data_IF_353772111938
#
_entry.id   IF_353772111938
#
_cell.length_a   1.000
_cell.length_b   1.000
_cell.length_c   1.000
_cell.angle_alpha   90.00
_cell.angle_beta   90.00
_cell.angle_gamma   90.00
#
_symmetry.space_group_name_H-M   'P 1'
#
loop_
_entity.id
_entity.type
_entity.pdbx_description
1 polymer ?
#
# COMPACT_ATOMS: atom_id res chain seq x y z
N UNK A 1 -1.20 12.76 -8.18
CA UNK A 1 -0.79 11.35 -7.97
C UNK A 1 0.17 10.73 -7.50
N UNK A 2 1.29 11.30 -7.54
CA UNK A 2 2.10 10.75 -6.67
C UNK A 2 2.26 10.50 -4.97
N UNK A 3 1.92 11.78 -4.66
CA UNK A 3 1.42 11.66 -3.03
C UNK A 3 0.20 11.46 -2.79
N UNK A 4 -1.12 11.07 -4.27
CA UNK A 4 -1.99 9.27 -3.30
C UNK A 4 -1.56 8.49 -3.12
N UNK A 5 -0.69 8.19 -4.03
CA UNK A 5 0.27 6.84 -4.04
C UNK A 5 1.07 6.45 -2.99
N UNK A 6 1.68 8.21 -2.16
CA UNK A 6 2.70 7.27 -0.96
C UNK A 6 1.44 7.52 -0.20
N UNK A 7 -0.23 8.09 -0.27
CA UNK A 7 -1.07 8.11 0.99
C UNK A 7 -1.93 6.59 1.37
N UNK A 8 -1.98 5.88 -0.16
CA UNK A 8 -2.31 5.11 0.33
C UNK A 8 -1.40 3.32 0.62
N UNK A 9 -0.06 3.54 0.01
CA UNK A 9 1.13 2.93 0.44
C UNK A 9 1.12 3.12 2.33
N UNK A 10 0.85 4.39 2.67
CA UNK A 10 0.95 4.61 4.24
C UNK A 10 -0.06 3.71 4.71
N UNK A 11 -1.82 3.87 4.29
CA UNK A 11 -2.88 3.49 4.79
C UNK A 11 -2.22 1.82 4.85
N UNK A 12 -2.07 1.27 3.74
CA UNK A 12 -1.99 -0.53 3.49
C UNK A 12 -0.83 -0.37 4.92
N UNK A 13 -0.26 -0.06 5.05
CA UNK A 13 0.92 -0.22 6.41
C UNK A 13 0.34 0.29 7.49
N UNK A 14 -0.47 0.82 7.60
CA UNK A 14 -1.00 1.22 9.19
C UNK A 14 -2.18 0.24 9.60
N UNK A 15 -2.62 -0.62 8.27
CA UNK A 15 -3.89 -1.57 8.52
C UNK A 15 -2.81 -2.72 9.10
N UNK A 16 -1.62 -3.16 8.73
CA UNK A 16 -0.93 -4.17 9.04
C UNK A 16 -0.48 -3.95 10.62
N UNK A 17 0.24 -2.35 10.74
CA UNK A 17 0.33 -2.13 12.02
C UNK A 17 -0.99 -2.12 13.17
N UNK A 18 -1.80 -1.63 13.09
CA UNK A 18 -3.08 -1.36 13.79
C UNK A 18 -3.85 -3.03 14.05
N UNK A 19 -3.64 -3.42 13.20
CA UNK A 19 -3.99 -4.98 13.56
C UNK A 19 -3.19 -5.55 14.31
N UNK A 20 -2.33 -5.32 14.62
CA UNK A 20 -1.20 -5.96 15.97
C UNK A 20 -1.86 -5.55 17.19
N UNK A 21 -2.36 -4.20 17.13
CA UNK A 21 -3.07 -3.43 18.60
C UNK A 21 -4.24 -4.20 19.05
N UNK A 22 -5.29 -4.31 17.78
CA UNK A 22 -6.50 -4.02 17.99
C UNK A 22 -7.13 -6.16 18.41
N UNK A 23 -6.19 -6.92 18.16
CA UNK A 23 -6.39 -8.20 18.13
C UNK A 23 -4.87 -9.10 18.56
N UNK A 24 -5.43 -10.10 19.47
CA UNK A 24 -4.62 -11.11 20.38
C UNK A 24 -4.95 -12.44 19.31
N UNK A 25 -5.27 -12.72 18.11
CA UNK A 25 -5.89 -13.75 16.84
C UNK A 25 -4.81 -14.00 16.14
N UNK A 26 -4.01 -14.90 16.26
CA UNK A 26 -2.68 -15.05 15.22
C UNK A 26 -3.07 -15.24 13.75
N UNK A 27 -3.83 -15.58 13.95
CA UNK A 27 -4.91 -15.97 12.25
C UNK A 27 -5.49 -14.70 11.90
N UNK A 28 -6.10 -13.74 12.59
CA UNK A 28 -6.96 -12.29 12.32
C UNK A 28 -5.50 -11.59 11.93
N UNK A 29 -4.58 -11.70 12.57
CA UNK A 29 -3.31 -10.63 12.49
C UNK A 29 -2.94 -10.85 11.21
N UNK A 30 -2.53 -11.76 10.93
CA UNK A 30 -1.81 -12.77 9.30
C UNK A 30 -3.03 -12.13 8.14
N UNK A 31 -4.84 -12.10 8.12
CA UNK A 31 -4.94 -11.82 7.37
C UNK A 31 -5.12 -10.02 7.35
N UNK A 32 -4.75 -9.44 8.10
CA UNK A 32 -4.71 -7.69 8.51
C UNK A 32 -3.79 -7.59 7.44
N UNK A 33 -2.64 -7.88 8.04
CA UNK A 33 -1.17 -8.04 7.60
C UNK A 33 -0.86 -8.37 6.00
N UNK A 34 -1.78 -9.58 5.51
CA UNK A 34 -1.64 -9.83 3.48
C UNK A 34 -2.80 -8.98 3.32
N UNK A 35 -3.77 -7.99 4.00
CA UNK A 35 -4.68 -7.04 3.43
C UNK A 35 -4.02 -5.42 3.20
N UNK A 36 -3.25 -5.45 4.49
CA UNK A 36 -2.24 -4.04 4.37
C UNK A 36 -1.03 -3.94 3.25
N UNK A 37 -0.75 -5.56 2.91
CA UNK A 37 0.39 -5.77 1.91
C UNK A 37 -0.17 -5.36 0.43
N UNK A 38 -1.71 -6.09 0.30
CA UNK A 38 -2.20 -5.87 -1.10
C UNK A 38 -2.26 -4.39 -1.14
N UNK A 39 -3.04 -4.01 -0.11
CA UNK A 39 -3.33 -2.03 -0.34
C UNK A 39 -1.54 -1.23 -0.42
N UNK A 40 -0.37 -1.74 0.29
CA UNK A 40 0.97 -1.31 -0.09
C UNK A 40 0.86 -1.54 -1.76
N UNK A 41 0.49 -2.67 -2.20
CA UNK A 41 1.10 -3.40 -3.79
C UNK A 41 0.18 -2.32 -4.67
N UNK A 42 -0.99 -1.88 -4.23
CA UNK A 42 -2.03 -1.11 -4.92
C UNK A 42 -1.53 0.08 -5.40
N UNK A 43 -0.64 0.82 -3.93
CA UNK A 43 -0.14 1.92 -3.92
C UNK A 43 0.99 2.24 -4.55
N UNK A 44 2.20 1.21 -4.50
CA UNK A 44 2.97 0.87 -5.36
C UNK A 44 3.33 1.09 -6.93
N UNK A 45 2.36 -0.18 -7.30
CA UNK A 45 2.21 -0.61 -8.39
C UNK A 45 0.91 -0.20 -9.57
N UNK A 46 0.05 0.07 -9.23
CA UNK A 46 -1.17 0.56 -9.47
C UNK A 46 -0.83 2.07 -9.40
N UNK A 47 -0.96 3.09 -8.60
CA UNK A 47 -0.88 4.89 -8.35
C UNK A 47 0.54 5.12 -8.56
N UNK A 48 1.69 4.99 -7.72
CA UNK A 48 3.04 5.43 -8.18
C UNK A 48 3.83 5.36 -9.12
N UNK A 49 3.81 3.91 -9.57
CA UNK A 49 4.17 3.91 -10.53
C UNK A 49 3.63 4.27 -12.04
N UNK A 50 2.49 4.29 -12.16
CA UNK A 50 1.44 5.14 -13.17
C UNK A 50 2.30 6.89 -13.08
N UNK A 51 2.21 7.14 -12.01
CA UNK A 51 2.91 8.42 -11.75
C UNK A 51 3.89 8.96 -12.39
N UNK A 52 4.99 8.02 -12.19
CA UNK A 52 6.23 8.04 -12.70
C UNK A 52 6.33 7.56 -14.11
N UNK A 53 5.70 7.17 -14.38
CA UNK A 53 5.75 6.70 -16.21
C UNK A 53 4.72 7.55 -16.90
N UNK A 54 4.44 9.02 -16.58
CA UNK A 54 3.91 10.46 -17.04
C UNK A 54 4.71 10.58 -17.89
N UNK A 55 6.15 10.94 -16.64
CA UNK A 55 6.92 11.80 -17.24
C UNK A 55 8.33 11.06 -17.47
N UNK A 56 8.18 10.06 -18.13
CA UNK A 56 9.38 9.07 -18.90
C UNK A 56 9.65 9.10 -19.96
N UNK A 57 11.14 9.23 -20.03
CA UNK A 57 11.95 9.76 -21.27
C UNK A 57 11.91 8.50 -22.30
N UNK A 58 11.07 7.70 -22.38
CA UNK A 58 10.77 6.74 -23.80
C UNK A 58 9.74 6.99 -24.01
N UNK A 59 9.03 8.03 -23.27
CA UNK A 59 7.18 8.53 -24.29
C UNK A 59 7.64 9.84 -24.94
N UNK A 60 8.64 10.35 -25.06
CA UNK A 60 9.02 11.76 -25.49
C UNK A 60 9.28 11.51 -27.17
#
# INVERSE_FOLDING_TARGET
MKLVGILVVLAGWLVAVVGLGITQSTGARLLLAILGFVICLVGILGVLNKAHMKNAVWKA
#
